data_IF_812738389973
#
_entry.id   IF_812738389973
#
_cell.length_a   1.000
_cell.length_b   1.000
_cell.length_c   1.000
_cell.angle_alpha   90.00
_cell.angle_beta   90.00
_cell.angle_gamma   90.00
#
_symmetry.space_group_name_H-M   'P 1'
#
loop_
_entity.id
_entity.type
_entity.pdbx_description
1 polymer ?
#
# COMPACT_ATOMS: atom_id res chain seq x y z
N UNK A 1 3.86 -10.85 24.37
CA UNK A 1 3.22 -10.34 22.84
C UNK A 1 3.86 -8.77 22.54
N UNK A 2 4.44 -9.16 21.38
CA UNK A 2 5.80 -7.74 21.52
C UNK A 2 4.54 -6.73 20.35
N UNK A 3 4.14 -5.97 21.81
CA UNK A 3 3.75 -4.83 21.20
C UNK A 3 4.09 -3.54 20.28
N UNK A 4 4.47 -3.91 19.10
CA UNK A 4 5.29 -3.17 18.17
C UNK A 4 4.57 -1.69 18.03
N UNK A 5 5.11 -0.61 18.43
CA UNK A 5 4.85 0.86 18.49
C UNK A 5 3.52 0.79 16.97
N UNK A 6 2.42 1.08 16.82
CA UNK A 6 1.71 1.04 15.70
C UNK A 6 1.27 2.36 15.86
N UNK A 7 2.34 2.79 14.72
CA UNK A 7 2.31 4.20 14.33
C UNK A 7 1.04 4.48 13.24
N UNK A 8 -0.07 4.92 13.72
CA UNK A 8 -1.42 5.38 13.21
C UNK A 8 -1.00 5.63 12.03
N UNK A 9 -2.18 4.50 10.87
CA UNK A 9 -2.15 4.45 9.94
C UNK A 9 -3.26 5.63 9.10
N UNK A 10 -2.73 6.60 8.91
CA UNK A 10 -3.43 7.61 8.10
C UNK A 10 -4.24 7.48 7.16
N UNK A 11 -4.93 7.57 6.85
CA UNK A 11 -5.55 6.99 5.23
C UNK A 11 -5.70 8.30 4.38
N UNK A 12 -5.00 8.98 3.79
CA UNK A 12 -4.76 9.87 2.85
C UNK A 12 -5.78 9.82 1.34
N UNK A 13 -6.19 8.88 0.89
CA UNK A 13 -6.90 8.44 -0.05
C UNK A 13 -7.72 7.28 0.30
N UNK A 14 -8.99 8.10 -0.26
CA UNK A 14 -10.11 7.00 -0.15
C UNK A 14 -9.78 5.58 -1.01
N UNK A 15 -10.46 4.56 -0.77
CA UNK A 15 -9.95 3.13 -1.16
C UNK A 15 -10.51 3.36 -2.81
N UNK A 16 -11.45 4.19 -3.31
CA UNK A 16 -11.82 4.66 -4.98
C UNK A 16 -10.34 5.41 -5.49
N UNK A 17 -9.85 6.63 -4.48
CA UNK A 17 -9.06 7.33 -4.93
C UNK A 17 -7.18 6.58 -4.90
N UNK A 18 -7.42 5.70 -4.27
CA UNK A 18 -5.96 4.65 -4.28
C UNK A 18 -6.28 3.57 -5.70
N UNK A 19 -7.20 3.24 -5.52
CA UNK A 19 -7.62 2.31 -7.28
C UNK A 19 -7.18 3.28 -8.21
N UNK A 20 -7.51 4.42 -8.44
CA UNK A 20 -7.93 5.13 -9.42
C UNK A 20 -5.93 5.62 -9.65
N UNK A 21 -5.49 5.58 -8.51
CA UNK A 21 -4.22 6.41 -8.48
C UNK A 21 -3.46 5.25 -8.87
N UNK A 22 -3.59 4.24 -8.37
CA UNK A 22 -2.89 3.05 -9.65
C UNK A 22 -2.81 2.16 -10.57
N UNK A 23 -4.48 2.72 -11.35
CA UNK A 23 -4.63 2.59 -12.67
C UNK A 23 -3.83 3.80 -13.55
N UNK A 24 -3.71 4.85 -13.00
CA UNK A 24 -3.30 6.35 -13.81
C UNK A 24 -1.47 5.57 -13.73
N UNK A 25 -1.12 4.97 -12.52
CA UNK A 25 0.36 4.52 -12.48
C UNK A 25 1.01 3.86 -13.57
N UNK A 26 0.02 2.85 -13.73
CA UNK A 26 -0.09 1.95 -14.11
C UNK A 26 -0.19 2.31 -15.68
N UNK A 27 -0.89 2.87 -16.32
CA UNK A 27 -0.83 3.70 -17.91
C UNK A 27 0.54 4.85 -17.91
N UNK A 28 0.82 5.29 -17.00
CA UNK A 28 1.82 5.99 -17.17
C UNK A 28 3.56 5.00 -17.37
N UNK A 29 2.79 3.93 -17.38
CA UNK A 29 4.46 3.00 -16.82
C UNK A 29 4.98 3.30 -15.80
N UNK A 30 4.25 4.07 -14.56
CA UNK A 30 5.40 4.06 -13.47
C UNK A 30 5.75 2.94 -12.25
N UNK A 31 6.43 1.90 -12.64
CA UNK A 31 6.51 0.75 -12.35
C UNK A 31 6.57 0.67 -10.11
N UNK A 32 7.45 1.63 -10.12
CA UNK A 32 7.99 1.82 -8.58
C UNK A 32 6.52 2.49 -7.56
N UNK A 33 5.88 3.73 -8.80
CA UNK A 33 5.27 3.56 -8.13
C UNK A 33 3.52 3.08 -7.85
N UNK A 34 3.97 2.24 -9.38
CA UNK A 34 2.68 1.47 -8.74
C UNK A 34 2.52 0.29 -7.05
N UNK A 35 3.84 -0.66 -7.18
CA UNK A 35 3.97 -1.11 -6.24
C UNK A 35 4.33 -0.49 -4.66
N UNK A 36 4.30 1.01 -4.70
CA UNK A 36 3.86 1.59 -3.53
C UNK A 36 2.50 1.69 -3.43
N UNK A 37 1.88 2.09 -4.40
CA UNK A 37 0.61 2.44 -4.07
C UNK A 37 -0.16 1.01 -4.00
N UNK A 38 0.00 -0.12 -4.13
CA UNK A 38 -0.27 -1.92 -4.15
C UNK A 38 0.08 -2.07 -2.55
N UNK A 39 1.08 -1.85 -1.99
CA UNK A 39 1.55 -1.74 -0.50
C UNK A 39 0.91 -0.87 0.23
N UNK A 40 0.34 0.21 0.04
CA UNK A 40 -0.57 1.23 0.73
C UNK A 40 -1.77 0.70 0.86
N UNK A 41 -2.65 0.01 -0.32
CA UNK A 41 -3.82 -0.96 -0.34
C UNK A 41 -3.63 -1.89 0.74
N UNK A 42 -2.67 -2.78 0.64
CA UNK A 42 -2.43 -3.76 1.39
C UNK A 42 -2.39 -3.49 2.80
N UNK A 43 -2.03 -2.19 3.15
CA UNK A 43 -2.16 -1.80 4.37
C UNK A 43 -3.95 -1.14 5.11
N UNK A 44 -3.74 -0.59 3.79
CA UNK A 44 -5.63 0.00 4.23
C UNK A 44 -7.06 -1.39 4.34
N UNK A 45 -5.81 -2.84 3.68
CA UNK A 45 -6.96 -4.12 4.08
C UNK A 45 -6.27 -4.31 5.03
N UNK A 46 -5.80 -3.74 6.32
CA UNK A 46 -5.54 -4.49 7.58
C UNK A 46 -4.10 -5.43 7.60
N UNK A 47 -3.85 -5.64 6.52
CA UNK A 47 -2.03 -6.74 6.40
C UNK A 47 -1.22 -5.53 7.31
N UNK A 48 -0.44 -6.22 8.27
CA UNK A 48 0.65 -6.07 8.50
C UNK A 48 1.67 -4.84 7.36
N UNK A 49 2.92 -4.27 7.72
CA UNK A 49 4.20 -3.94 7.08
C UNK A 49 4.96 -5.24 6.46
N UNK A 50 4.83 -6.23 7.34
CA UNK A 50 5.87 -7.24 7.01
C UNK A 50 4.74 -8.15 5.37
N UNK A 51 3.66 -8.10 5.76
CA UNK A 51 2.69 -9.23 4.86
C UNK A 51 2.66 -7.94 3.79
N UNK A 52 2.11 -6.72 3.86
CA UNK A 52 2.17 -5.99 2.82
C UNK A 52 3.15 -5.75 1.80
N UNK A 53 4.18 -5.48 2.14
CA UNK A 53 5.92 -6.21 1.73
C UNK A 53 5.96 -7.58 0.86
N UNK A 54 5.67 -8.16 1.85
CA UNK A 54 5.60 -9.75 0.98
C UNK A 54 4.97 -9.69 -0.28
N UNK A 55 3.66 -9.31 -0.27
CA UNK A 55 2.60 -9.31 -1.61
C UNK A 55 2.90 -8.45 -2.27
N UNK A 56 3.83 -7.22 -2.31
CA UNK A 56 4.59 -6.82 -3.15
C UNK A 56 5.70 -7.03 -3.73
N UNK A 57 6.80 -8.15 -3.30
CA UNK A 57 7.76 -8.76 -3.57
C UNK A 57 8.77 -8.11 -2.66
N UNK A 58 8.68 -7.31 -2.06
CA UNK A 58 9.28 -6.49 -0.78
C UNK A 58 9.54 -7.82 0.23
N UNK A 59 11.55 -7.88 0.10
CA UNK A 59 11.98 -8.91 1.35
C UNK A 59 12.78 -8.20 2.06
#
# INVERSE_FOLDING_TARGET
>A
MKSSRRGQLVKHLSEEELEQAITDAQKAGETCLVRRLCYVKNLYQGDTREEAGKRVGIS
#
